data_IF_180074883118
#
_entry.id   IF_180074883118
#
_cell.length_a   1.000
_cell.length_b   1.000
_cell.length_c   1.000
_cell.angle_alpha   90.00
_cell.angle_beta   90.00
_cell.angle_gamma   90.00
#
_symmetry.space_group_name_H-M   'P 1'
#
loop_
_entity.id
_entity.type
_entity.pdbx_description
1 polymer ?
#
# COMPACT_ATOMS: atom_id res chain seq x y z
N UNK A 1 -11.74 49.67 13.94
CA UNK A 1 -10.20 49.42 13.86
C UNK A 1 -10.31 47.87 12.74
N UNK A 2 -9.94 47.57 12.27
CA UNK A 2 -9.76 46.09 11.10
C UNK A 2 -8.37 45.61 11.37
N UNK A 3 -8.50 45.01 12.55
CA UNK A 3 -7.19 43.39 12.49
C UNK A 3 -7.15 42.73 11.41
N UNK A 4 -5.57 42.79 11.19
CA UNK A 4 -5.10 42.11 9.67
C UNK A 4 -4.72 40.83 10.35
N UNK A 5 -5.26 39.53 10.60
CA UNK A 5 -4.68 37.98 10.45
C UNK A 5 -3.95 37.99 9.51
N UNK A 6 -2.59 37.71 9.56
CA UNK A 6 -1.71 37.05 9.10
C UNK A 6 -1.60 36.24 9.37
N UNK A 7 -1.71 34.68 7.86
CA UNK A 7 -1.58 33.23 8.02
C UNK A 7 -0.20 33.49 7.24
N UNK A 8 0.23 32.85 7.00
CA UNK A 8 1.44 32.32 6.14
C UNK A 8 2.94 32.64 6.65
N UNK A 9 3.44 31.65 7.17
CA UNK A 9 4.58 31.68 7.16
C UNK A 9 6.06 30.63 7.02
N UNK A 10 4.69 29.31 8.08
CA UNK A 10 5.47 27.98 8.66
C UNK A 10 5.63 26.79 7.42
N UNK A 11 4.48 26.49 6.61
CA UNK A 11 4.84 25.21 5.93
C UNK A 11 5.87 25.47 4.30
N UNK A 12 5.99 27.01 3.78
CA UNK A 12 6.40 27.03 2.33
C UNK A 12 8.20 27.24 3.39
N UNK A 13 8.26 27.76 4.65
CA UNK A 13 9.98 27.46 5.13
C UNK A 13 10.45 25.81 5.06
N UNK A 14 9.65 25.15 5.58
CA UNK A 14 10.13 23.82 6.47
C UNK A 14 9.90 23.02 4.38
N UNK A 15 9.30 22.93 3.51
CA UNK A 15 9.51 22.85 2.30
C UNK A 15 10.54 23.37 1.12
N UNK A 16 10.90 24.36 1.43
CA UNK A 16 12.12 24.94 1.03
C UNK A 16 13.51 24.34 1.56
N UNK A 17 13.43 24.17 2.66
CA UNK A 17 14.37 23.34 3.74
C UNK A 17 15.00 21.87 3.07
N UNK A 18 13.81 21.23 3.10
CA UNK A 18 13.75 20.08 2.19
C UNK A 18 14.06 19.62 0.93
N UNK A 19 13.37 20.77 -0.28
CA UNK A 19 14.12 20.76 -1.32
C UNK A 19 16.14 21.04 -1.53
N UNK A 20 16.66 22.17 -0.44
CA UNK A 20 17.80 22.25 -0.46
C UNK A 20 18.37 21.37 -0.30
N UNK A 21 18.21 20.50 0.37
CA UNK A 21 18.48 18.71 0.77
C UNK A 21 19.09 17.73 -0.63
N UNK A 22 18.30 17.94 -1.37
CA UNK A 22 17.67 17.30 -2.52
C UNK A 22 19.01 17.80 -3.84
N UNK A 23 18.82 19.28 -3.90
CA UNK A 23 19.93 19.84 -5.03
C UNK A 23 21.40 19.62 -5.17
N UNK A 24 22.07 19.19 -4.78
CA UNK A 24 23.51 19.14 -4.44
C UNK A 24 24.53 17.56 -5.00
N UNK A 25 24.59 17.81 -6.23
CA UNK A 25 25.44 16.44 -6.45
C UNK A 25 24.87 15.38 -7.61
N UNK A 26 24.58 15.53 -8.85
CA UNK A 26 23.68 14.12 -9.29
C UNK A 26 24.89 12.84 -9.70
N UNK A 27 26.43 13.06 -9.31
CA UNK A 27 27.35 12.04 -9.90
C UNK A 27 27.59 11.09 -8.79
N UNK A 28 26.79 11.04 -7.61
CA UNK A 28 27.09 10.05 -6.46
C UNK A 28 25.57 8.99 -6.71
N UNK A 29 26.69 7.81 -6.38
CA UNK A 29 25.45 6.60 -6.06
C UNK A 29 24.81 7.02 -4.64
N UNK A 30 23.70 7.54 -4.74
CA UNK A 30 23.54 7.93 -3.23
C UNK A 30 22.72 6.37 -2.61
N UNK A 31 23.11 6.84 -1.13
CA UNK A 31 23.58 5.58 -0.05
C UNK A 31 22.09 5.05 -0.07
N UNK A 32 22.37 3.30 -0.05
CA UNK A 32 21.21 2.33 -0.13
C UNK A 32 20.40 3.09 1.19
N UNK A 33 18.73 2.90 1.04
CA UNK A 33 17.71 3.23 2.74
C UNK A 33 18.08 2.39 3.55
N UNK A 34 19.12 0.73 3.44
CA UNK A 34 19.11 -0.25 4.04
C UNK A 34 20.41 -0.27 5.18
N UNK A 35 21.46 0.59 5.19
CA UNK A 35 22.39 0.64 5.85
C UNK A 35 21.82 0.23 7.52
N UNK A 36 22.23 -1.01 7.78
CA UNK A 36 21.86 -1.35 9.13
C UNK A 36 20.93 -2.19 9.81
N UNK A 37 19.49 -2.11 8.14
CA UNK A 37 18.41 -2.08 8.70
C UNK A 37 18.13 -3.86 9.16
N UNK A 38 17.04 -4.38 10.07
CA UNK A 38 16.84 -5.76 10.41
C UNK A 38 15.82 -5.71 8.96
N UNK A 39 14.65 -4.89 8.65
CA UNK A 39 13.76 -5.29 8.03
C UNK A 39 14.03 -4.30 6.80
N UNK A 40 13.93 -4.54 5.55
CA UNK A 40 14.17 -4.10 4.18
C UNK A 40 12.88 -3.32 4.33
N UNK A 41 11.72 -3.41 4.50
CA UNK A 41 10.39 -2.73 4.61
C UNK A 41 9.51 -3.07 6.07
N UNK A 42 8.78 -2.21 6.61
CA UNK A 42 7.90 -2.33 7.03
C UNK A 42 6.31 -1.49 6.61
N UNK A 43 5.55 -2.10 6.92
CA UNK A 43 4.04 -1.68 6.17
C UNK A 43 3.16 -1.65 7.78
N UNK A 44 2.31 -0.20 7.37
CA UNK A 44 1.11 0.19 8.32
C UNK A 44 -0.04 -0.01 7.29
N UNK A 45 -1.02 -1.16 7.54
CA UNK A 45 -2.09 -0.71 6.97
C UNK A 45 -3.23 -1.94 7.55
N UNK A 46 -4.46 -1.95 7.00
CA UNK A 46 -5.61 -2.87 6.97
C UNK A 46 -4.80 -3.90 7.31
N UNK A 47 -5.13 -4.75 8.34
CA UNK A 47 -4.98 -5.67 8.93
C UNK A 47 -6.45 -7.03 8.57
N UNK A 48 -6.75 -6.71 7.26
CA UNK A 48 -8.18 -7.68 6.76
C UNK A 48 -7.97 -9.04 6.26
N UNK A 49 -8.99 -9.88 6.26
CA UNK A 49 -8.77 -11.58 6.02
C UNK A 49 -10.00 -11.38 4.25
N UNK A 50 -9.02 -11.70 3.35
CA UNK A 50 -10.11 -11.81 2.06
C UNK A 50 -10.83 -12.94 2.03
N UNK A 51 -11.86 -13.31 2.01
CA UNK A 51 -12.34 -14.47 1.50
C UNK A 51 -12.94 -14.39 0.08
N UNK A 52 -12.07 -15.24 -0.37
CA UNK A 52 -12.91 -15.90 -2.24
C UNK A 52 -13.63 -16.66 -2.48
N UNK A 53 -15.04 -16.08 -2.95
CA UNK A 53 -15.62 -17.22 -3.55
C UNK A 53 -16.35 -17.35 -4.73
N UNK A 54 -16.76 -18.20 -5.57
CA UNK A 54 -17.38 -18.15 -6.74
C UNK A 54 -19.03 -17.66 -6.58
N UNK A 55 -19.60 -16.79 -7.03
CA UNK A 55 -20.77 -16.42 -6.92
C UNK A 55 -21.60 -16.90 -8.58
N UNK A 56 -23.32 -17.03 -8.81
CA UNK A 56 -24.19 -16.31 -9.60
C UNK A 56 -24.09 -15.03 -10.00
N UNK A 57 -24.58 -14.49 -10.77
CA UNK A 57 -25.28 -12.96 -11.30
C UNK A 57 -26.67 -12.43 -9.98
N UNK A 58 -27.00 -14.07 -9.90
CA UNK A 58 -28.11 -13.74 -8.97
C UNK A 58 -28.26 -14.05 -7.91
N UNK A 59 -26.78 -14.25 -7.38
CA UNK A 59 -26.35 -14.24 -5.48
C UNK A 59 -26.69 -12.59 -6.05
N UNK A 60 -25.65 -11.65 -6.50
CA UNK A 60 -25.41 -10.38 -6.24
C UNK A 60 -26.66 -9.76 -6.42
N UNK A 61 -27.68 -10.23 -7.41
CA UNK A 61 -28.83 -9.36 -7.50
C UNK A 61 -29.89 -9.44 -6.37
N UNK A 62 -29.84 -10.55 -5.78
CA UNK A 62 -30.55 -11.07 -4.75
C UNK A 62 -29.96 -10.41 -3.38
N UNK A 63 -28.61 -10.02 -3.17
CA UNK A 63 -28.23 -9.43 -2.35
C UNK A 63 -28.12 -7.94 -2.10
N UNK A 64 -29.03 -7.40 -3.36
CA UNK A 64 -28.45 -5.70 -4.34
C UNK A 64 -26.77 -5.06 -4.13
N UNK A 65 -26.15 -6.13 -4.59
CA UNK A 65 -24.65 -6.01 -4.79
C UNK A 65 -24.82 -5.13 -6.17
N UNK A 66 -23.87 -3.99 -6.42
CA UNK A 66 -23.70 -3.99 -7.68
C UNK A 66 -22.40 -4.92 -8.34
N UNK A 67 -22.81 -5.41 -9.50
CA UNK A 67 -21.45 -6.37 -10.24
C UNK A 67 -20.44 -5.42 -10.34
N UNK A 68 -18.99 -5.77 -10.02
CA UNK A 68 -17.51 -5.16 -10.10
C UNK A 68 -17.15 -4.01 -8.63
N UNK A 69 -17.93 -3.48 -8.30
CA UNK A 69 -17.90 -2.63 -7.12
C UNK A 69 -17.60 -2.97 -5.86
N UNK A 70 -17.08 -2.05 -5.44
CA UNK A 70 -16.53 -2.13 -3.97
C UNK A 70 -17.21 -1.58 -3.08
N UNK A 71 -18.03 -1.78 -1.84
CA UNK A 71 -18.71 -1.30 -0.90
C UNK A 71 -18.46 -1.63 0.35
N UNK A 72 -17.98 -0.46 1.70
CA UNK A 72 -18.13 -0.58 2.92
C UNK A 72 -19.55 -1.16 3.33
N UNK A 73 -18.99 -2.16 4.27
CA UNK A 73 -20.65 -2.69 5.17
C UNK A 73 -20.23 -3.10 6.33
N UNK A 74 -20.98 -2.80 7.33
CA UNK A 74 -20.66 -3.11 8.66
C UNK A 74 -20.63 -4.69 8.62
N UNK A 75 -20.57 -4.95 10.53
CA UNK A 75 -20.36 -6.47 10.83
C UNK A 75 -21.73 -7.20 10.60
N UNK A 76 -22.58 -6.84 10.89
CA UNK A 76 -23.74 -7.76 10.95
C UNK A 76 -24.24 -7.97 9.49
N UNK A 77 -23.57 -6.76 8.32
CA UNK A 77 -24.21 -7.14 6.98
C UNK A 77 -22.90 -8.40 6.60
N UNK A 78 -21.81 -7.83 6.94
CA UNK A 78 -20.80 -8.73 6.82
C UNK A 78 -20.93 -10.32 7.16
N UNK A 79 -21.48 -10.36 8.15
CA UNK A 79 -21.75 -11.76 8.66
C UNK A 79 -23.06 -12.40 7.62
N UNK A 80 -23.78 -11.63 7.42
CA UNK A 80 -25.09 -12.00 6.93
C UNK A 80 -24.58 -12.90 5.24
N UNK A 81 -23.57 -11.88 4.83
CA UNK A 81 -22.92 -12.19 3.17
C UNK A 81 -22.71 -13.35 3.44
N UNK A 82 -21.23 -12.93 4.21
CA UNK A 82 -20.27 -14.57 4.71
C UNK A 82 -21.24 -15.67 4.53
N UNK A 83 -22.12 -15.76 5.21
CA UNK A 83 -22.89 -16.95 5.97
C UNK A 83 -23.74 -17.43 4.62
N UNK A 84 -23.65 -16.71 3.19
CA UNK A 84 -24.94 -16.85 2.48
C UNK A 84 -23.84 -17.46 1.07
N UNK A 85 -22.27 -16.68 1.25
CA UNK A 85 -21.26 -16.94 -0.17
C UNK A 85 -21.35 -18.90 -0.04
N UNK A 86 -20.64 -19.09 -1.27
CA UNK A 86 -20.13 -20.48 -1.66
C UNK A 86 -18.60 -20.89 -0.87
N UNK A 87 -18.91 -21.89 -0.36
CA UNK A 87 -17.08 -22.22 -0.04
C UNK A 87 -16.34 -21.72 -0.60
N UNK A 88 -15.12 -20.79 -0.03
CA UNK A 88 -14.38 -19.82 -0.62
C UNK A 88 -12.99 -20.08 0.30
N UNK A 89 -11.77 -19.32 -0.42
CA UNK A 89 -10.89 -19.37 0.15
C UNK A 89 -10.49 -18.10 1.19
N UNK A 90 -9.55 -18.33 2.41
CA UNK A 90 -9.42 -17.48 3.10
C UNK A 90 -7.98 -17.25 3.38
N UNK A 91 -7.33 -16.20 3.23
CA UNK A 91 -6.17 -15.79 3.44
C UNK A 91 -5.81 -14.46 3.87
N UNK A 92 -4.81 -13.80 4.50
CA UNK A 92 -4.27 -12.50 5.00
C UNK A 92 -4.48 -12.24 3.81
N UNK A 93 -4.87 -10.26 3.97
CA UNK A 93 -5.47 -9.45 3.08
C UNK A 93 -4.79 -8.12 2.87
N UNK A 94 -5.40 -7.24 2.74
CA UNK A 94 -5.45 -5.70 2.20
C UNK A 94 -3.66 -5.00 1.84
N UNK A 95 -4.06 -3.77 1.15
CA UNK A 95 -2.63 -3.67 0.29
C UNK A 95 -1.53 -3.91 0.84
N UNK A 96 -1.58 -3.54 1.96
CA UNK A 96 -0.07 -3.79 2.60
C UNK A 96 0.45 -5.00 3.25
N UNK A 97 -0.72 -5.31 3.57
CA UNK A 97 -0.20 -6.75 3.69
C UNK A 97 0.13 -7.69 2.48
N UNK A 98 -0.72 -7.24 1.60
CA UNK A 98 -0.27 -8.28 -0.02
C UNK A 98 1.57 -7.80 -0.14
N UNK A 99 1.70 -6.50 -0.02
CA UNK A 99 3.00 -5.72 -0.46
C UNK A 99 3.97 -6.38 0.29
N UNK A 100 4.23 -6.48 1.90
CA UNK A 100 5.11 -6.90 2.40
C UNK A 100 5.08 -8.53 2.20
N UNK A 101 3.92 -9.13 1.79
CA UNK A 101 3.60 -10.72 1.16
C UNK A 101 5.42 -10.75 0.09
N UNK A 102 4.90 -10.10 -0.54
CA UNK A 102 5.27 -9.71 -1.90
C UNK A 102 6.95 -9.31 -1.57
N UNK A 103 7.23 -8.53 -0.71
CA UNK A 103 8.58 -8.49 0.01
C UNK A 103 9.43 -9.50 0.58
N UNK A 104 9.19 -10.14 0.76
CA UNK A 104 9.03 -11.85 1.78
C UNK A 104 9.13 -12.90 0.43
N UNK A 105 7.94 -13.11 -0.57
CA UNK A 105 8.44 -13.55 -1.88
C UNK A 105 9.62 -13.63 -2.49
N UNK A 106 10.29 -12.27 -2.77
CA UNK A 106 11.32 -12.03 -3.15
C UNK A 106 12.89 -12.16 -2.28
N UNK A 107 12.39 -12.35 -1.32
CA UNK A 107 13.26 -12.86 -0.12
C UNK A 107 13.84 -11.76 0.64
N UNK A 108 13.35 -10.80 0.75
CA UNK A 108 13.65 -9.59 1.27
C UNK A 108 12.81 -9.65 2.77
N UNK A 109 13.23 -8.80 3.90
CA UNK A 109 13.05 -9.30 5.22
C UNK A 109 11.57 -7.99 5.40
N UNK A 110 10.84 -8.39 5.36
CA UNK A 110 9.51 -7.44 6.08
C UNK A 110 8.79 -7.21 7.29
N UNK A 111 8.54 -6.62 7.57
CA UNK A 111 7.26 -6.18 9.18
C UNK A 111 6.03 -5.72 8.80
N UNK A 112 5.21 -5.86 9.96
CA UNK A 112 3.78 -5.53 9.73
C UNK A 112 2.84 -4.75 10.75
N UNK A 113 2.24 -3.90 10.88
CA UNK A 113 1.44 -3.42 11.79
C UNK A 113 0.13 -3.00 11.18
N UNK A 114 -0.47 -3.60 11.80
CA UNK A 114 -2.23 -3.73 11.14
C UNK A 114 -2.75 -4.29 12.88
N UNK A 115 -4.19 -4.07 12.92
CA UNK A 115 -5.37 -4.71 13.86
C UNK A 115 -6.03 -5.46 13.70
N UNK A 116 -5.50 -6.52 14.17
CA UNK A 116 -6.97 -7.40 13.93
C UNK A 116 -7.68 -7.63 15.94
N UNK A 117 -8.62 -7.92 15.57
CA UNK A 117 -9.60 -8.61 16.92
C UNK A 117 -8.87 -9.80 17.30
N UNK A 118 -9.33 -10.03 18.68
CA UNK A 118 -8.97 -11.59 19.27
C UNK A 118 -10.13 -12.28 18.83
N UNK A 119 -10.37 -13.05 17.80
CA UNK A 119 -11.13 -13.89 16.59
C UNK A 119 -10.61 -15.37 15.96
N UNK A 120 -11.45 -15.98 15.47
CA UNK A 120 -11.02 -16.62 14.62
C UNK A 120 -10.11 -15.70 13.63
N UNK A 121 -10.73 -15.09 13.10
CA UNK A 121 -10.22 -14.37 11.53
C UNK A 121 -8.70 -13.53 11.68
N UNK A 122 -8.37 -13.24 13.10
CA UNK A 122 -7.00 -12.62 13.94
C UNK A 122 -6.48 -13.98 14.03
N UNK A 123 -7.06 -14.60 14.52
CA UNK A 123 -5.78 -15.84 14.73
C UNK A 123 -5.51 -16.28 12.74
N UNK A 124 -6.28 -16.52 12.40
CA UNK A 124 -5.92 -16.57 10.57
C UNK A 124 -4.74 -15.15 9.99
N UNK A 125 -5.04 -14.36 10.29
CA UNK A 125 -4.34 -13.30 9.36
C UNK A 125 -3.21 -13.52 10.25
N UNK A 126 -2.87 -13.30 11.87
CA UNK A 126 -1.64 -13.51 12.53
C UNK A 126 -0.97 -14.70 11.58
N UNK A 127 -1.23 -16.00 11.66
CA UNK A 127 -1.09 -17.33 11.51
C UNK A 127 -0.47 -17.13 9.50
N UNK A 128 -1.06 -16.71 8.90
CA UNK A 128 -0.71 -16.40 7.20
C UNK A 128 0.30 -15.12 7.13
N UNK A 129 0.20 -13.96 7.56
CA UNK A 129 0.86 -13.16 7.69
C UNK A 129 2.00 -13.50 7.70
N UNK A 130 2.28 -14.71 8.94
CA UNK A 130 4.06 -15.29 9.60
C UNK A 130 4.59 -16.19 8.95
N UNK A 131 3.46 -16.93 8.32
CA UNK A 131 3.96 -18.08 7.78
C UNK A 131 4.43 -17.55 6.15
N UNK A 132 4.02 -16.19 5.69
CA UNK A 132 5.20 -15.84 4.17
C UNK A 132 6.32 -15.02 4.64
N UNK A 133 6.83 -15.43 5.92
CA UNK A 133 7.87 -14.63 7.05
C UNK A 133 7.90 -13.55 6.71
N UNK A 134 6.60 -12.46 7.37
CA UNK A 134 6.65 -11.26 7.93
C UNK A 134 6.59 -11.26 8.98
N UNK A 135 7.17 -10.31 9.71
CA UNK A 135 7.26 -10.01 11.72
C UNK A 135 5.92 -9.32 11.43
N UNK A 136 4.96 -10.08 12.51
CA UNK A 136 4.06 -9.10 13.05
C UNK A 136 3.66 -9.48 14.27
N UNK A 137 3.36 -8.65 15.46
CA UNK A 137 3.47 -8.66 16.79
C UNK A 137 2.66 -7.66 17.09
N UNK A 138 1.77 -6.78 16.04
CA UNK A 138 1.29 -5.81 16.95
C UNK A 138 -0.21 -6.27 17.98
N UNK A 139 -0.46 -5.81 18.86
CA UNK A 139 -0.81 -6.69 20.12
C UNK A 139 -2.61 -6.22 19.16
N UNK A 140 -3.26 -7.34 19.72
CA UNK A 140 -4.83 -7.82 19.36
C UNK A 140 -6.12 -7.07 19.95
N UNK A 141 -6.97 -7.03 19.27
CA UNK A 141 -7.97 -6.23 19.95
C UNK A 141 -8.56 -6.74 21.16
N UNK A 142 -8.71 -7.18 22.40
CA UNK A 142 -9.27 -7.88 22.91
C UNK A 142 -10.57 -8.07 23.07
N UNK A 143 -11.42 -6.87 23.04
CA UNK A 143 -13.22 -6.84 23.15
C UNK A 143 -13.82 -6.21 21.53
N UNK A 144 -12.62 -6.71 20.89
CA UNK A 144 -13.01 -6.38 19.34
C UNK A 144 -14.52 -7.17 18.71
N UNK A 145 -14.29 -8.46 18.88
CA UNK A 145 -15.13 -9.61 18.42
C UNK A 145 -16.58 -9.39 18.88
N UNK A 146 -17.95 -9.08 18.00
CA UNK A 146 -19.08 -8.82 18.93
C UNK A 146 -19.57 -7.82 18.99
N UNK A 147 -18.67 -6.55 19.09
CA UNK A 147 -18.67 -5.33 19.84
C UNK A 147 -18.84 -4.59 18.47
N UNK A 148 -18.58 -4.72 17.28
CA UNK A 148 -18.60 -4.22 15.73
C UNK A 148 -17.34 -4.23 15.23
N UNK A 149 -16.09 -5.04 16.27
CA UNK A 149 -15.08 -4.63 15.84
C UNK A 149 -13.82 -5.75 15.50
N UNK A 150 -14.75 -6.73 15.32
CA UNK A 150 -14.40 -8.23 14.67
C UNK A 150 -13.14 -7.88 13.65
N UNK A 151 -12.29 -8.94 13.30
CA UNK A 151 -11.38 -8.59 12.69
C UNK A 151 -12.20 -8.36 11.18
N UNK A 152 -11.06 -7.30 10.16
CA UNK A 152 -11.64 -6.91 9.06
C UNK A 152 -11.95 -7.70 8.08
N UNK A 153 -12.73 -7.81 6.83
CA UNK A 153 -12.70 -9.22 6.05
C UNK A 153 -13.27 -8.13 5.06
N UNK A 154 -12.49 -8.08 3.59
CA UNK A 154 -13.02 -8.28 2.22
C UNK A 154 -13.45 -9.93 1.46
N UNK A 155 -15.22 -9.78 1.61
CA UNK A 155 -15.78 -10.42 0.99
C UNK A 155 -15.82 -10.43 -0.91
N UNK A 156 -15.39 -10.96 -1.36
CA UNK A 156 -15.02 -11.14 -2.92
C UNK A 156 -15.47 -12.15 -3.46
N UNK A 157 -17.06 -11.94 -4.00
CA UNK A 157 -17.94 -12.62 -5.26
C UNK A 157 -17.04 -12.53 -6.48
N UNK A 158 -17.09 -13.72 -6.73
CA UNK A 158 -16.62 -13.93 -8.48
C UNK A 158 -17.53 -14.27 -9.09
N UNK A 159 -18.17 -13.48 -10.32
CA UNK A 159 -18.87 -14.15 -11.51
C UNK A 159 -17.92 -15.01 -12.24
N UNK A 160 -18.85 -15.66 -12.92
CA UNK A 160 -18.07 -17.17 -14.50
C UNK A 160 -17.21 -15.91 -15.06
N UNK A 161 -17.79 -14.98 -15.54
CA UNK A 161 -17.21 -14.32 -16.55
C UNK A 161 -16.11 -13.48 -15.75
N UNK A 162 -15.61 -13.53 -14.65
CA UNK A 162 -13.96 -13.03 -13.73
C UNK A 162 -14.31 -11.64 -13.47
N UNK A 163 -15.82 -11.15 -13.22
CA UNK A 163 -16.13 -9.88 -12.47
C UNK A 163 -15.73 -10.18 -10.81
N UNK A 164 -15.28 -9.01 -10.08
CA UNK A 164 -15.46 -9.00 -8.96
C UNK A 164 -16.46 -8.17 -8.27
N UNK A 165 -17.20 -8.77 -7.09
CA UNK A 165 -17.86 -7.71 -6.32
C UNK A 165 -17.21 -8.08 -4.93
N UNK A 166 -16.50 -7.02 -4.26
CA UNK A 166 -16.30 -6.62 -3.07
C UNK A 166 -17.15 -6.19 -1.58
N UNK A 167 -17.07 -6.76 -0.46
CA UNK A 167 -17.70 -6.41 0.29
C UNK A 167 -16.85 -5.91 1.40
N UNK A 168 -16.30 -5.09 2.04
CA UNK A 168 -15.37 -4.63 3.02
C UNK A 168 -16.27 -4.18 4.27
N UNK A 169 -15.84 -5.29 5.34
CA UNK A 169 -15.86 -5.10 6.84
C UNK A 169 -14.68 -4.34 7.44
N UNK A 170 -14.09 -3.71 7.86
CA UNK A 170 -12.73 -3.10 8.14
C UNK A 170 -12.91 -3.22 9.95
N UNK A 171 -13.39 -3.29 10.51
CA UNK A 171 -13.35 -3.64 11.93
C UNK A 171 -12.61 -3.32 12.71
N UNK A 172 -11.75 -4.17 13.08
CA UNK A 172 -10.65 -4.09 14.15
C UNK A 172 -9.65 -3.13 13.25
N UNK A 173 -9.42 -3.14 12.18
CA UNK A 173 -8.17 -2.47 11.23
C UNK A 173 -8.80 -0.87 11.37
N UNK A 174 -9.75 -0.48 11.67
CA UNK A 174 -10.36 0.49 11.77
C UNK A 174 -9.90 1.74 13.43
N UNK A 175 -9.12 0.41 13.92
CA UNK A 175 -8.69 0.37 15.68
C UNK A 175 -7.50 0.84 15.83
N UNK A 176 -6.75 0.98 14.89
CA UNK A 176 -5.12 1.17 14.77
C UNK A 176 -5.13 2.78 15.30
N UNK A 177 -4.13 3.01 15.96
CA UNK A 177 -3.80 4.15 16.85
C UNK A 177 -2.15 4.03 16.86
N UNK A 178 -1.80 5.37 17.82
CA UNK A 178 -0.37 5.82 18.11
C UNK A 178 0.26 4.57 18.85
N UNK A 179 -0.97 4.38 19.81
CA UNK A 179 -0.36 2.61 20.56
C UNK A 179 -0.32 1.86 20.07
N UNK A 180 -0.63 1.12 18.87
CA UNK A 180 0.28 0.58 17.90
C UNK A 180 1.51 0.09 17.37
N UNK A 181 1.82 1.77 17.12
CA UNK A 181 3.07 2.10 16.23
C UNK A 181 4.67 2.06 17.21
N UNK A 182 4.60 0.56 17.04
CA UNK A 182 5.89 0.21 17.59
C UNK A 182 7.52 0.99 16.80
N UNK A 183 8.13 1.84 17.54
CA UNK A 183 9.10 2.83 17.03
C UNK A 183 10.21 1.81 17.23
N UNK A 184 10.42 0.62 17.90
CA UNK A 184 11.57 -0.34 17.44
C UNK A 184 11.28 -0.90 16.38
N UNK A 185 10.48 -1.27 15.72
CA UNK A 185 10.62 -1.84 14.28
C UNK A 185 10.83 -1.05 13.65
N UNK A 186 9.55 0.29 13.21
CA UNK A 186 10.46 1.55 12.36
C UNK A 186 11.08 1.74 12.61
N UNK A 187 12.17 1.83 13.28
CA UNK A 187 13.45 2.57 13.68
C UNK A 187 14.57 1.39 13.26
N UNK A 188 14.11 -0.21 12.71
CA UNK A 188 14.53 -1.12 12.58
C UNK A 188 14.73 -1.59 10.99
N UNK A 189 13.30 -0.32 10.47
CA UNK A 189 13.40 -1.03 9.37
C UNK A 189 13.88 0.28 8.20
N UNK A 190 14.57 -0.20 6.57
CA UNK A 190 14.92 1.07 5.87
C UNK A 190 13.73 1.97 5.32
N UNK A 191 12.61 1.06 4.82
CA UNK A 191 11.38 1.87 4.66
C UNK A 191 10.15 1.69 5.79
N UNK A 192 9.22 2.35 6.00
CA UNK A 192 8.18 2.38 6.42
C UNK A 192 7.36 2.27 5.31
N UNK A 193 6.33 1.79 5.04
CA UNK A 193 4.91 1.60 4.02
C UNK A 193 3.89 2.10 4.76
N UNK A 194 3.29 3.36 4.38
CA UNK A 194 2.13 3.50 4.80
C UNK A 194 0.62 3.08 3.77
N UNK A 195 -0.40 2.86 4.24
CA UNK A 195 -1.69 2.45 3.16
C UNK A 195 -2.32 3.59 3.37
N UNK A 196 -2.44 4.21 1.78
CA UNK A 196 -3.72 5.37 2.46
C UNK A 196 -4.99 4.93 2.31
N UNK A 197 -5.58 3.95 2.35
CA UNK A 197 -6.93 3.95 2.56
C UNK A 197 -6.93 3.65 4.43
N UNK A 198 -5.99 4.17 5.20
CA UNK A 198 -5.44 4.10 6.97
C UNK A 198 -5.57 5.59 6.87
N UNK A 199 -5.95 6.37 6.35
CA UNK A 199 -5.82 7.67 6.19
C UNK A 199 -7.68 8.10 6.43
N UNK A 200 -8.48 7.31 6.13
CA UNK A 200 -9.57 7.64 6.52
C UNK A 200 -10.45 7.66 7.96
N UNK A 201 -9.70 6.74 8.91
CA UNK A 201 -10.08 6.92 10.32
C UNK A 201 -9.21 8.03 10.52
N UNK A 202 -9.14 8.83 11.68
CA UNK A 202 -8.30 10.00 12.54
C UNK A 202 -7.66 9.61 13.32
N UNK A 203 -7.95 8.25 14.07
CA UNK A 203 -6.93 7.41 14.92
C UNK A 203 -5.39 7.20 14.11
N UNK A 204 -5.83 7.02 12.65
CA UNK A 204 -5.32 6.09 12.07
C UNK A 204 -4.00 7.14 11.78
N UNK A 205 -4.76 8.11 10.94
CA UNK A 205 -3.83 9.65 10.11
C UNK A 205 -2.85 9.81 11.65
N UNK A 206 -3.23 9.98 13.03
CA UNK A 206 -2.68 10.60 14.26
C UNK A 206 -1.09 8.95 14.45
N UNK A 207 -1.83 8.05 13.96
CA UNK A 207 -0.60 6.53 13.54
C UNK A 207 0.55 7.04 12.72
N UNK A 208 -0.09 7.21 11.59
CA UNK A 208 0.76 7.69 10.04
C UNK A 208 1.84 8.50 10.82
N UNK A 209 1.20 9.66 11.04
CA UNK A 209 2.39 10.98 11.68
C UNK A 209 2.98 10.22 12.70
N UNK A 210 2.82 9.73 13.88
CA UNK A 210 3.57 9.06 14.38
C UNK A 210 4.70 8.16 14.14
N UNK A 211 4.61 7.40 12.97
CA UNK A 211 5.20 6.33 12.34
C UNK A 211 6.11 7.10 11.64
N UNK A 212 5.90 7.95 10.75
CA UNK A 212 6.70 8.76 9.83
C UNK A 212 8.13 9.94 10.92
N UNK A 213 7.59 10.03 11.99
CA UNK A 213 7.97 11.11 12.65
C UNK A 213 9.02 9.48 13.34
N UNK A 214 8.93 8.56 14.28
CA UNK A 214 10.07 7.50 14.36
C UNK A 214 11.01 7.35 13.17
N UNK A 215 10.20 7.16 12.01
CA UNK A 215 11.57 6.57 10.76
C UNK A 215 12.16 8.06 10.40
N UNK A 216 11.84 8.88 10.53
CA UNK A 216 12.53 10.50 10.47
C UNK A 216 13.55 10.25 11.85
N UNK A 217 13.00 10.24 12.76
CA UNK A 217 13.95 10.50 14.19
C UNK A 217 15.06 9.12 13.94
N UNK A 218 15.12 8.25 13.18
CA UNK A 218 15.92 7.46 13.30
C UNK A 218 16.66 6.89 11.51
N UNK A 219 16.53 7.94 10.95
CA UNK A 219 16.86 8.59 9.71
C UNK A 219 16.52 7.60 8.77
N UNK A 220 15.64 7.21 9.05
CA UNK A 220 14.86 6.20 8.10
C UNK A 220 13.75 6.36 6.75
N UNK A 221 13.56 5.80 6.03
CA UNK A 221 12.23 6.49 4.87
C UNK A 221 11.05 6.28 5.00
N UNK A 222 10.34 7.18 4.57
CA UNK A 222 8.70 6.59 4.37
C UNK A 222 7.92 7.16 3.50
N UNK A 223 7.40 5.74 3.39
CA UNK A 223 6.64 5.50 1.83
C UNK A 223 5.34 6.02 1.98
N UNK A 224 4.59 5.99 0.81
CA UNK A 224 2.68 6.11 0.99
C UNK A 224 2.25 5.71 0.14
N UNK A 225 1.65 4.73 -0.69
CA UNK A 225 0.75 4.56 -1.43
C UNK A 225 -0.96 5.58 -1.52
N UNK A 226 -1.23 6.11 -2.67
CA UNK A 226 -2.51 6.91 -2.72
C UNK A 226 -3.84 5.88 -2.57
N UNK A 227 -3.67 4.27 -2.69
CA UNK A 227 -4.27 3.32 -2.83
C UNK A 227 -5.66 3.55 -3.64
N UNK A 228 -6.29 4.55 -3.25
CA UNK A 228 -7.23 4.64 -4.68
C UNK A 228 -7.76 6.13 -4.94
N UNK A 229 -8.15 6.28 -6.15
CA UNK A 229 -8.71 8.06 -6.55
C UNK A 229 -10.04 8.25 -5.49
N UNK A 230 -10.79 7.41 -4.77
CA UNK A 230 -11.92 7.85 -4.00
C UNK A 230 -10.86 8.54 -2.55
N UNK A 231 -10.14 7.93 -2.11
CA UNK A 231 -9.45 8.39 -0.91
C UNK A 231 -8.85 9.85 -1.55
N UNK A 232 -8.25 9.65 -2.15
CA UNK A 232 -7.62 10.88 -2.70
C UNK A 232 -8.80 11.70 -2.89
N UNK A 233 -9.22 11.84 -3.54
CA UNK A 233 -10.91 13.07 -3.57
C UNK A 233 -11.35 13.63 -2.11
N UNK A 234 -11.17 12.47 -1.37
CA UNK A 234 -12.02 12.47 0.46
C UNK A 234 -10.98 13.75 1.18
N UNK A 235 -9.68 13.25 0.76
CA UNK A 235 -8.64 13.65 1.79
C UNK A 235 -7.33 14.68 0.95
N UNK A 236 -8.02 14.85 -0.23
CA UNK A 236 -6.77 15.28 -1.05
C UNK A 236 -5.95 16.32 -0.29
N UNK A 237 -6.49 17.58 0.14
CA UNK A 237 -5.82 18.57 0.82
C UNK A 237 -4.68 17.81 1.47
N UNK A 238 -5.38 17.13 2.72
CA UNK A 238 -4.40 16.30 4.09
C UNK A 238 -3.61 15.45 3.59
N UNK A 239 -3.53 15.03 2.46
CA UNK A 239 -2.77 13.60 2.07
C UNK A 239 -1.65 14.22 1.17
N UNK A 240 -2.18 15.53 0.36
CA UNK A 240 -0.68 16.41 -0.29
C UNK A 240 -0.03 17.06 1.09
N UNK A 241 -0.81 17.39 1.88
CA UNK A 241 -0.19 18.17 3.20
C UNK A 241 1.23 16.96 3.88
N UNK A 242 0.61 16.07 4.08
CA UNK A 242 1.00 14.56 4.97
C UNK A 242 2.49 13.97 3.80
N UNK A 243 1.68 14.37 2.32
CA UNK A 243 2.72 13.88 1.50
C UNK A 243 4.00 15.14 1.32
N UNK A 244 3.98 16.53 1.19
CA UNK A 244 4.88 17.30 1.17
C UNK A 244 5.97 17.44 2.62
N UNK A 245 4.87 17.19 3.73
CA UNK A 245 5.77 17.06 5.46
C UNK A 245 6.66 15.82 5.68
N UNK A 246 5.69 14.58 5.55
CA UNK A 246 6.35 13.56 5.82
C UNK A 246 6.78 12.70 4.44
N UNK A 247 6.06 12.28 3.44
CA UNK A 247 6.73 10.95 2.60
C UNK A 247 7.79 11.52 1.78
N UNK A 248 8.56 10.93 1.78
CA UNK A 248 9.69 10.45 0.99
C UNK A 248 9.68 9.95 -0.54
N UNK A 249 8.93 9.11 -0.35
CA UNK A 249 8.73 8.15 -1.31
C UNK A 249 6.97 8.19 -1.60
N UNK A 250 6.61 8.41 -3.45
CA UNK A 250 4.89 8.03 -3.52
C UNK A 250 4.91 7.34 -3.95
N UNK A 251 3.79 6.00 -4.07
CA UNK A 251 3.92 5.71 -5.22
C UNK A 251 2.44 5.48 -5.79
N UNK A 252 1.67 5.89 -6.70
CA UNK A 252 0.23 5.74 -7.17
C UNK A 252 0.27 4.90 -8.36
N UNK A 253 -1.31 5.09 -8.68
CA UNK A 253 -1.43 4.96 -10.26
C UNK A 253 -1.69 6.35 -10.71
N UNK A 254 -1.77 6.41 -12.46
CA UNK A 254 -2.43 7.41 -12.84
C UNK A 254 -3.35 8.42 -12.87
N UNK A 255 -4.96 7.52 -12.08
CA UNK A 255 -6.21 7.98 -11.79
C UNK A 255 -5.95 8.27 -10.78
N UNK A 256 -4.93 8.05 -9.54
CA UNK A 256 -4.80 8.64 -8.37
C UNK A 256 -4.27 9.95 -8.51
N UNK A 257 -2.90 9.96 -9.20
CA UNK A 257 -2.30 11.20 -9.32
C UNK A 257 -3.06 12.29 -10.09
N UNK A 258 -3.74 11.77 -11.07
CA UNK A 258 -4.73 12.90 -11.56
C UNK A 258 -5.64 13.42 -10.91
N UNK A 259 -6.19 12.36 -9.52
CA UNK A 259 -7.16 12.91 -8.45
C UNK A 259 -6.27 13.98 -7.67
N UNK A 260 -4.72 13.41 -7.23
CA UNK A 260 -3.96 14.43 -6.40
C UNK A 260 -4.21 16.02 -6.71
N UNK A 261 -3.61 15.87 -8.31
CA UNK A 261 -3.49 17.32 -9.19
C UNK A 261 -4.40 18.11 -9.80
N UNK A 262 -5.93 17.36 -9.38
CA UNK A 262 -6.72 17.96 -10.16
C UNK A 262 -6.52 18.27 -11.64
N UNK A 263 -5.45 17.35 -12.65
CA UNK A 263 -5.29 17.86 -14.05
C UNK A 263 -5.43 16.45 -14.62
N UNK A 264 -5.71 16.54 -15.85
CA UNK A 264 -5.19 15.55 -17.02
C UNK A 264 -4.04 14.89 -17.62
N UNK A 265 -3.38 16.27 -17.37
CA UNK A 265 -2.28 16.40 -17.68
C UNK A 265 -0.84 15.32 -16.94
N UNK A 266 -0.55 14.13 -17.48
CA UNK A 266 -0.22 13.04 -16.51
C UNK A 266 1.63 13.46 -16.28
N UNK A 267 1.88 14.26 -17.76
CA UNK A 267 3.62 14.56 -17.23
C UNK A 267 3.44 15.82 -16.31
N UNK A 268 2.70 16.95 -16.46
CA UNK A 268 2.47 18.42 -15.52
C UNK A 268 2.66 17.58 -14.20
N UNK A 269 1.42 16.55 -14.21
CA UNK A 269 1.18 15.81 -12.31
C UNK A 269 2.45 15.39 -11.90
N UNK A 270 2.97 13.74 -12.34
CA UNK A 270 4.05 13.56 -12.45
C UNK A 270 5.59 14.12 -12.29
N UNK A 271 5.37 15.32 -12.70
CA UNK A 271 6.60 16.24 -13.05
C UNK A 271 6.30 16.85 -11.40
N UNK A 272 5.28 17.19 -11.18
CA UNK A 272 5.06 17.92 -9.72
C UNK A 272 5.34 17.17 -8.61
N UNK A 273 4.95 15.69 -8.90
CA UNK A 273 4.86 15.05 -7.75
C UNK A 273 6.54 14.79 -7.33
N UNK A 274 7.60 14.56 -8.53
CA UNK A 274 8.93 14.17 -8.75
C UNK A 274 9.47 14.99 -8.13
N UNK A 275 9.13 16.64 -8.14
CA UNK A 275 9.41 17.35 -7.13
C UNK A 275 9.17 17.90 -5.49
N UNK A 276 8.30 17.39 -5.21
CA UNK A 276 8.10 17.09 -3.54
C UNK A 276 8.16 16.54 -2.97
N UNK A 277 8.83 14.98 -3.40
CA UNK A 277 9.45 13.74 -2.82
C UNK A 277 10.54 13.55 -3.48
N UNK A 278 11.48 12.64 -2.43
CA UNK A 278 12.63 11.92 -3.14
C UNK A 278 12.65 10.84 -3.99
N UNK A 279 11.58 10.12 -4.10
CA UNK A 279 10.94 9.16 -5.06
C UNK A 279 9.48 9.14 -5.01
N UNK A 280 9.11 9.01 -6.86
CA UNK A 280 7.97 9.15 -7.15
C UNK A 280 7.66 7.55 -7.92
N UNK A 281 6.88 6.97 -7.99
CA UNK A 281 6.77 5.80 -9.09
C UNK A 281 5.19 5.63 -9.09
N UNK A 282 4.91 5.95 -10.32
CA UNK A 282 3.36 6.06 -11.03
C UNK A 282 3.16 5.03 -12.10
N UNK A 283 2.36 3.99 -11.64
CA UNK A 283 1.60 3.15 -12.30
C UNK A 283 0.64 3.92 -13.59
N UNK A 284 0.92 2.75 -14.60
CA UNK A 284 0.27 3.44 -16.04
C UNK A 284 -0.58 2.21 -17.08
N UNK A 285 -0.92 0.81 -16.03
CA UNK A 285 -1.41 -0.29 -16.50
C UNK A 285 -0.52 -0.72 -17.81
N UNK A 286 -1.42 -1.46 -18.47
CA UNK A 286 -0.47 -1.93 -19.44
C UNK A 286 1.10 -0.91 -20.51
N UNK A 287 0.82 0.43 -20.19
CA UNK A 287 1.53 1.69 -20.80
C UNK A 287 2.93 1.21 -19.70
N UNK A 288 3.20 0.90 -18.48
CA UNK A 288 4.22 0.42 -17.71
C UNK A 288 3.96 1.42 -16.06
N UNK A 289 5.34 1.94 -16.20
CA UNK A 289 5.17 3.04 -15.10
C UNK A 289 6.32 4.08 -15.28
N UNK A 290 5.91 5.43 -14.58
CA UNK A 290 6.96 6.31 -14.63
C UNK A 290 7.66 6.53 -13.27
N UNK A 291 8.83 6.34 -12.82
CA UNK A 291 9.85 6.39 -11.57
C UNK A 291 10.34 8.09 -11.80
N UNK A 292 10.49 8.72 -11.00
CA UNK A 292 11.47 10.16 -10.35
C UNK A 292 12.03 9.95 -9.48
N UNK A 293 13.53 10.47 -9.48
CA UNK A 293 14.19 11.26 -8.19
C UNK A 293 15.55 11.84 -8.87
N UNK A 294 15.25 13.58 -8.08
CA UNK A 294 16.16 14.00 -8.28
C UNK A 294 16.47 14.56 -9.66
N UNK A 295 15.67 15.04 -10.12
CA UNK A 295 15.56 15.49 -11.79
C UNK A 295 15.69 14.01 -12.90
N UNK A 296 15.74 12.76 -12.17
CA UNK A 296 15.87 11.67 -13.11
C UNK A 296 14.51 11.52 -13.20
N UNK A 297 14.40 10.77 -14.42
CA UNK A 297 13.15 10.25 -15.28
C UNK A 297 13.08 9.06 -15.70
N UNK A 298 12.83 7.83 -14.96
CA UNK A 298 12.63 6.27 -15.99
C UNK A 298 11.53 6.03 -16.49
N UNK A 299 11.18 5.47 -17.69
CA UNK A 299 10.21 4.78 -17.74
C UNK A 299 10.53 3.14 -17.85
N UNK A 300 9.44 2.24 -17.63
CA UNK A 300 9.60 1.24 -17.51
C UNK A 300 8.69 0.85 -18.12
N UNK A 301 8.95 -0.48 -19.00
CA UNK A 301 7.53 -1.15 -19.40
C UNK A 301 7.22 -1.68 -18.38
N UNK A 302 5.83 -2.19 -18.97
CA UNK A 302 4.93 -3.48 -18.45
C UNK A 302 5.41 -4.69 -19.00
N UNK A 303 5.48 -5.93 -17.89
CA UNK A 303 6.14 -6.87 -18.46
C UNK A 303 5.04 -7.68 -19.00
N UNK A 304 4.71 -8.40 -20.19
CA UNK A 304 4.01 -9.08 -20.65
C UNK A 304 3.51 -10.45 -20.37
N UNK A 305 2.11 -10.22 -20.15
CA UNK A 305 1.19 -11.41 -19.83
C UNK A 305 0.59 -11.75 -20.75
N UNK A 306 0.69 -13.43 -20.87
CA UNK A 306 -0.39 -13.89 -21.82
C UNK A 306 -1.44 -13.45 -21.92
N UNK A 307 -1.94 -13.62 -20.68
CA UNK A 307 -3.43 -13.40 -20.38
C UNK A 307 -3.88 -12.59 -18.91
N UNK A 308 -4.42 -11.52 -18.81
CA UNK A 308 -4.86 -11.07 -17.82
C UNK A 308 -6.17 -11.34 -17.61
N UNK A 309 -5.91 -12.27 -15.91
CA UNK A 309 -7.10 -13.09 -15.31
C UNK A 309 -7.55 -12.17 -13.95
N UNK A 310 -6.53 -11.23 -13.19
CA UNK A 310 -7.15 -10.55 -12.17
C UNK A 310 -5.89 -9.66 -11.67
N UNK A 311 -6.60 -8.39 -11.82
CA UNK A 311 -5.69 -7.11 -11.61
C UNK A 311 -5.49 -6.87 -10.00
N UNK A 312 -6.19 -7.76 -9.19
CA UNK A 312 -6.11 -7.38 -7.78
C UNK A 312 -4.72 -7.50 -6.97
N UNK A 313 -4.32 -6.59 -6.81
CA UNK A 313 -3.15 -6.61 -6.07
C UNK A 313 -1.83 -6.41 -6.83
N UNK A 314 -2.10 -5.77 -8.11
CA UNK A 314 -1.08 -5.57 -8.80
C UNK A 314 -0.07 -4.43 -8.67
N UNK A 315 -0.79 -3.39 -8.25
CA UNK A 315 -0.47 -2.30 -7.65
C UNK A 315 0.19 -2.45 -5.88
N UNK A 316 -0.35 -3.14 -5.23
CA UNK A 316 0.78 -4.00 -4.06
C UNK A 316 2.14 -5.03 -4.54
N UNK A 317 1.87 -5.45 -5.65
CA UNK A 317 3.22 -6.50 -5.78
C UNK A 317 3.84 -5.53 -7.06
N UNK A 318 3.39 -4.74 -7.19
CA UNK A 318 4.54 -3.16 -7.94
C UNK A 318 5.34 -2.47 -7.15
N UNK A 319 4.58 -1.94 -6.32
CA UNK A 319 5.26 -1.49 -4.88
C UNK A 319 5.91 -2.27 -3.69
N UNK A 320 5.32 -3.65 -3.60
CA UNK A 320 6.57 -4.74 -2.81
C UNK A 320 8.16 -4.97 -4.12
N UNK A 321 7.97 -4.98 -5.21
CA UNK A 321 9.58 -4.96 -6.32
C UNK A 321 10.32 -3.63 -5.84
N UNK A 322 9.43 -2.38 -6.65
CA UNK A 322 10.00 -1.11 -6.16
C UNK A 322 10.10 -0.45 -4.79
N UNK A 323 9.85 -1.06 -3.81
CA UNK A 323 10.41 -1.04 -1.98
C UNK A 323 11.46 -1.81 -1.77
N UNK A 324 11.47 -3.17 -2.10
CA UNK A 324 12.32 -3.90 -1.99
C UNK A 324 13.81 -3.19 -2.87
N UNK A 325 13.30 -2.78 -4.14
CA UNK A 325 14.72 -2.38 -4.92
C UNK A 325 15.30 -1.26 -4.24
N UNK A 326 14.58 0.02 -4.19
CA UNK A 326 15.23 0.94 -3.60
C UNK A 326 15.58 0.80 -2.10
N UNK A 327 15.08 0.09 -1.16
CA UNK A 327 15.64 -0.17 0.50
C UNK A 327 16.86 -0.75 -0.20
N UNK A 328 17.26 -2.09 -1.46
CA UNK A 328 18.59 -2.23 -1.10
C UNK A 328 19.61 -1.53 -2.58
N UNK A 329 19.00 0.02 -2.69
CA UNK A 329 19.91 0.83 -3.11
C UNK A 329 19.75 0.70 -5.01
N UNK A 330 19.58 -0.21 -5.52
CA UNK A 330 19.18 -0.71 -7.07
C UNK A 330 18.56 0.93 -7.51
N UNK A 331 19.16 0.80 -8.54
CA UNK A 331 18.46 2.18 -9.17
C UNK A 331 17.32 1.71 -9.70
N UNK A 332 16.47 3.22 -10.15
CA UNK A 332 15.36 3.10 -10.53
C UNK A 332 14.55 2.31 -11.33
N UNK A 333 15.09 2.18 -12.53
CA UNK A 333 15.00 1.07 -13.79
C UNK A 333 15.02 -0.45 -12.99
N UNK A 334 15.67 -0.95 -12.11
CA UNK A 334 15.66 -2.25 -11.76
C UNK A 334 14.96 -2.61 -10.82
N UNK A 335 14.38 -1.39 -9.79
CA UNK A 335 13.28 -1.34 -8.96
C UNK A 335 12.12 -1.10 -9.54
N UNK A 336 11.77 -0.55 -10.34
CA UNK A 336 10.68 -0.37 -11.34
C UNK A 336 10.48 -1.48 -12.05
N UNK A 337 11.74 -2.52 -12.53
CA UNK A 337 11.67 -3.26 -13.27
C UNK A 337 10.92 -5.00 -12.32
N UNK A 338 11.65 -4.99 -10.88
CA UNK A 338 11.11 -5.83 -10.00
C UNK A 338 9.94 -5.47 -9.83
N UNK A 339 8.91 -4.74 -9.75
CA UNK A 339 7.85 -4.03 -9.66
C UNK A 339 6.88 -4.46 -11.06
N UNK A 340 7.21 -4.24 -11.72
CA UNK A 340 6.68 -4.59 -13.21
C UNK A 340 6.51 -6.37 -13.14
N UNK A 341 7.88 -6.97 -12.90
CA UNK A 341 7.56 -8.13 -12.86
C UNK A 341 6.71 -8.99 -12.18
N UNK A 342 7.20 -8.40 -10.46
CA UNK A 342 5.52 -8.72 -9.49
C UNK A 342 4.33 -8.49 -9.80
N UNK A 343 3.80 -7.34 -10.38
CA UNK A 343 2.48 -6.93 -11.10
C UNK A 343 2.33 -7.94 -11.87
N UNK A 344 2.91 -8.53 -13.12
CA UNK A 344 2.71 -9.29 -14.29
C UNK A 344 2.60 -10.62 -13.96
N UNK A 345 3.46 -10.94 -12.93
CA UNK A 345 3.14 -12.76 -11.90
C UNK A 345 1.58 -12.40 -11.55
N UNK A 346 1.30 -11.29 -10.96
CA UNK A 346 0.32 -11.59 -9.78
C UNK A 346 -1.18 -11.14 -10.80
N UNK A 347 -1.17 -10.47 -12.17
CA UNK A 347 -2.26 -10.77 -12.71
C UNK A 347 -2.91 -11.98 -13.95
N UNK A 348 -1.44 -12.57 -13.92
CA UNK A 348 -1.74 -13.80 -14.66
C UNK A 348 -2.77 -14.64 -14.03
N UNK A 349 -3.16 -14.82 -12.41
CA UNK A 349 -4.18 -15.61 -12.05
C UNK A 349 -4.77 -15.26 -10.97
N UNK A 350 -6.05 -15.96 -10.30
CA UNK A 350 -6.65 -15.44 -9.10
C UNK A 350 -6.33 -14.99 -8.15
N UNK A 351 -6.47 -14.04 -7.26
CA UNK A 351 -5.63 -13.53 -5.80
C UNK A 351 -4.45 -12.42 -5.74
N UNK A 352 -4.39 -11.78 -4.79
CA UNK A 352 -3.94 -10.80 -4.83
C UNK A 352 -2.26 -10.83 -4.16
N UNK A 353 -1.62 -12.26 -4.24
CA UNK A 353 -0.41 -12.49 -4.21
C UNK A 353 0.09 -13.23 -4.73
N UNK A 354 1.68 -13.69 -4.81
CA UNK A 354 2.16 -14.26 -5.95
C UNK A 354 2.23 -15.60 -5.52
N UNK A 355 1.90 -16.34 -6.70
CA UNK A 355 1.91 -18.26 -6.64
C UNK A 355 2.85 -18.58 -6.70
N UNK A 356 4.16 -17.90 -7.59
CA UNK A 356 5.40 -18.39 -7.73
C UNK A 356 6.45 -17.30 -6.75
N UNK A 357 7.52 -18.38 -6.42
CA UNK A 357 8.44 -17.49 -5.44
C UNK A 357 9.29 -16.37 -6.61
N UNK A 358 8.77 -14.90 -6.28
CA UNK A 358 9.14 -14.09 -7.20
C UNK A 358 10.90 -13.48 -7.08
N UNK A 359 11.89 -13.99 -5.97
CA UNK A 359 13.34 -14.41 -6.21
C UNK A 359 13.87 -15.45 -7.26
N UNK A 360 13.11 -16.65 -7.87
CA UNK A 360 13.57 -17.07 -8.51
C UNK A 360 12.94 -16.66 -9.75
N UNK A 361 11.31 -16.28 -10.18
CA UNK A 361 11.10 -15.37 -11.05
C UNK A 361 12.21 -14.23 -11.97
N UNK A 362 12.65 -13.12 -10.54
CA UNK A 362 13.50 -11.76 -11.04
C UNK A 362 14.51 -13.01 -11.33
N UNK A 363 15.55 -14.24 -10.96
CA UNK A 363 17.14 -14.30 -11.12
C UNK A 363 15.89 -15.10 -13.23
N UNK A 364 15.68 -16.13 -13.27
CA UNK A 364 15.13 -16.40 -14.29
C UNK A 364 14.91 -15.22 -15.45
N UNK A 365 14.55 -14.31 -14.83
CA UNK A 365 14.27 -12.63 -15.82
C UNK A 365 15.64 -11.71 -16.35
N UNK A 366 16.75 -12.27 -15.23
CA UNK A 366 17.86 -11.48 -15.52
C UNK A 366 18.53 -10.09 -14.59
N UNK A 367 17.16 -9.98 -13.84
CA UNK A 367 16.89 -9.14 -12.66
C UNK A 367 17.83 -9.77 -11.18
N UNK A 368 18.44 -8.37 -11.00
CA UNK A 368 19.11 -8.92 -9.92
C UNK A 368 18.61 -8.14 -8.68
N UNK A 369 19.14 -8.65 -7.46
CA UNK A 369 18.38 -8.03 -6.27
C UNK A 369 18.95 -7.69 -5.40
#
# INVERSE_FOLDING_TARGET
>A
MKGRFSHGGGAGALARGRLARYGADMTQSLPAFAQNARFDVCALGNAIVDVLAPCEPAFLEAKGLVPGSMQLVDETQSATLYDAMAAGVEASGGSAGNTVAGVGSFGGRAAYIGKVAKDTLGEVFSHDIRAVGVHFDTPVLEDGAGNGFGTGRCLINVTPDGQRTMCTFLGAANQLTTADVDAGVIGDSAIVYLEGYLFDPAPARAAFEAAAAAAHAAGRKVAITLSDSFVVHRWRAELLAFIESSADIVLANEGELHALFETEDFDHAAAHLGRIVEVAAVTRGAAGSVLFRGGERVEVAAYPVEKVVDTTGAGDQYAAGVLLGLSRGLSLAQAGALGSLAASEVIAHWGPRPMVGLKGLAVQHGLSL
#
